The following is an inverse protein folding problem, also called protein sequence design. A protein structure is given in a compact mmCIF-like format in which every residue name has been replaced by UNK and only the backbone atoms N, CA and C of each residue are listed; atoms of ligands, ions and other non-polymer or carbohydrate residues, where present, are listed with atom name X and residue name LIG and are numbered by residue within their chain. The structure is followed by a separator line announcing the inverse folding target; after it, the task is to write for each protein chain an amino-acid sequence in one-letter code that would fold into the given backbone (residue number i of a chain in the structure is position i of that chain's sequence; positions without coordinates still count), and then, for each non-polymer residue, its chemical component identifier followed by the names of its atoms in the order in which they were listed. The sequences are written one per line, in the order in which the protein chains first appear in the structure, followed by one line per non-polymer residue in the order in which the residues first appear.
data_IF_336450237456
#
_entry.id   IF_336450237456
#
_cell.length_a   1.000
_cell.length_b   1.000
_cell.length_c   1.000
_cell.angle_alpha   90.00
_cell.angle_beta   90.00
_cell.angle_gamma   90.00
#
_symmetry.space_group_name_H-M   'P 1'
#
loop_
_entity.id
_entity.type
_entity.pdbx_description
1 polymer ?
#
# COMPACT_ATOMS: atom_id res chain seq x y z
N UNK A 1 -2.59 5.32 7.89
CA UNK A 1 -1.65 4.22 6.82
C UNK A 1 -2.99 4.18 6.28
N UNK A 2 -2.43 4.50 4.29
CA UNK A 2 -4.10 4.09 3.47
C UNK A 2 -3.42 2.40 3.36
N UNK A 3 -4.21 1.93 3.05
CA UNK A 3 -4.64 0.48 2.55
C UNK A 3 -3.40 0.16 1.29
N UNK A 4 -2.89 0.82 0.71
CA UNK A 4 -2.16 0.72 -0.60
C UNK A 4 -0.58 0.97 -0.02
N UNK A 5 -0.28 2.02 1.21
CA UNK A 5 0.85 2.10 1.80
C UNK A 5 1.05 1.01 2.95
N UNK A 6 -0.04 0.35 3.66
CA UNK A 6 0.26 -0.82 4.11
C UNK A 6 0.59 -2.24 3.61
N UNK A 7 0.10 -2.11 2.39
CA UNK A 7 0.30 -3.38 1.47
C UNK A 7 1.77 -3.45 0.47
N UNK A 8 1.97 -2.03 0.31
CA UNK A 8 3.71 -1.88 -0.03
C UNK A 8 4.47 -2.06 1.28
N UNK A 9 4.39 -1.79 2.50
CA UNK A 9 4.96 -1.97 3.12
C UNK A 9 5.17 -3.47 3.92
N UNK A 10 3.95 -4.12 4.04
CA UNK A 10 3.91 -6.08 3.89
C UNK A 10 5.19 -6.30 2.70
N UNK A 11 5.28 -6.18 1.71
CA UNK A 11 6.00 -6.66 0.86
C UNK A 11 7.22 -6.11 0.57
N UNK A 12 8.04 -4.62 1.53
CA UNK A 12 9.61 -4.61 1.42
C UNK A 12 9.59 -5.58 2.95
N UNK A 13 8.49 -5.41 3.58
CA UNK A 13 8.73 -6.29 5.18
C UNK A 13 9.37 -8.31 4.32
N UNK A 14 8.57 -8.71 3.84
CA UNK A 14 8.75 -9.33 3.32
C UNK A 14 10.12 -9.95 2.33
N UNK A 15 10.57 -8.67 1.71
CA UNK A 15 11.90 -8.39 0.72
C UNK A 15 12.98 -8.83 1.59
N UNK A 16 12.84 -7.71 2.62
CA UNK A 16 13.82 -8.21 3.69
C UNK A 16 14.05 -9.20 5.37
N UNK A 17 12.69 -9.70 4.98
CA UNK A 17 12.83 -11.04 6.05
C UNK A 17 14.00 -11.74 6.31
N UNK A 18 14.33 -12.45 7.10
CA UNK A 18 15.68 -13.44 7.30
C UNK A 18 14.92 -14.37 7.10
N UNK A 19 16.12 -15.76 6.72
CA UNK A 19 14.74 -16.80 6.14
C UNK A 19 14.84 -17.96 7.34
N UNK A 20 14.58 -18.10 8.75
CA UNK A 20 14.22 -18.25 9.46
C UNK A 20 13.47 -17.49 10.90
N UNK A 21 12.52 -17.50 10.93
CA UNK A 21 11.97 -17.24 12.66
C UNK A 21 12.53 -17.04 13.63
N UNK A 22 12.45 -15.86 14.26
CA UNK A 22 13.11 -15.37 15.76
C UNK A 22 12.16 -15.88 16.89
N UNK A 23 10.52 -16.26 16.69
CA UNK A 23 9.50 -15.82 17.30
C UNK A 23 8.50 -17.16 16.86
N UNK A 24 7.67 -17.06 17.65
CA UNK A 24 6.61 -18.37 16.86
C UNK A 24 5.81 -17.89 15.61
N UNK A 25 6.43 -18.24 14.55
CA UNK A 25 6.16 -17.65 13.16
C UNK A 25 6.27 -18.94 12.24
N UNK A 26 5.59 -18.69 11.48
CA UNK A 26 5.64 -19.84 10.46
C UNK A 26 6.53 -19.92 8.86
N UNK A 27 7.45 -20.58 8.62
CA UNK A 27 8.13 -20.55 7.14
C UNK A 27 7.59 -20.47 6.16
N UNK A 28 7.88 -19.39 5.01
CA UNK A 28 7.10 -19.96 3.88
C UNK A 28 7.88 -19.20 2.80
N UNK A 29 7.26 -19.45 1.44
CA UNK A 29 8.26 -19.65 0.32
C UNK A 29 8.47 -18.61 -0.10
N UNK A 30 9.33 -17.91 0.03
CA UNK A 30 9.72 -16.45 -0.67
C UNK A 30 8.78 -15.74 -1.52
N UNK A 31 9.10 -16.32 -2.51
CA UNK A 31 8.86 -15.75 -3.97
C UNK A 31 7.50 -16.09 -3.97
N UNK A 32 6.41 -17.25 -3.35
CA UNK A 32 5.16 -17.31 -3.51
C UNK A 32 4.54 -16.10 -2.84
N UNK A 33 4.85 -15.94 -1.47
CA UNK A 33 4.21 -14.64 -0.91
C UNK A 33 4.56 -13.22 -1.45
N UNK A 34 5.26 -13.04 -2.01
CA UNK A 34 5.78 -11.93 -2.65
C UNK A 34 4.92 -11.72 -4.10
N UNK A 35 4.93 -12.96 -5.12
CA UNK A 35 3.81 -13.33 -5.81
C UNK A 35 2.38 -12.67 -5.51
N UNK A 36 2.43 -13.55 -4.15
CA UNK A 36 0.47 -13.05 -3.96
C UNK A 36 -0.09 -11.62 -3.96
N UNK A 37 1.30 -10.91 -2.78
CA UNK A 37 1.27 -9.69 -2.68
C UNK A 37 1.10 -8.66 -3.62
N UNK A 38 1.95 -9.38 -4.94
CA UNK A 38 2.13 -8.41 -5.93
C UNK A 38 0.66 -8.37 -6.58
N UNK A 39 -0.41 -9.29 -6.59
CA UNK A 39 -1.33 -9.62 -7.11
C UNK A 39 -2.64 -9.10 -6.65
N UNK A 40 -2.30 -9.16 -4.98
CA UNK A 40 -3.17 -7.68 -4.35
C UNK A 40 -3.04 -6.52 -4.62
N UNK A 41 -1.56 -5.88 -4.76
CA UNK A 41 -1.53 -4.94 -5.28
C UNK A 41 -1.45 -4.49 -7.09
N UNK A 42 -1.71 -5.15 -7.62
CA UNK A 42 -2.25 -4.87 -9.41
C UNK A 42 -4.03 -4.85 -9.14
N UNK A 43 -4.30 -6.00 -8.49
CA UNK A 43 -6.54 -5.86 -7.96
C UNK A 43 -6.54 -4.71 -7.86
N UNK A 44 -6.13 -3.77 -7.10
CA UNK A 44 -6.34 -2.37 -6.41
C UNK A 44 -6.35 -1.40 -7.94
N UNK A 45 -7.78 -1.03 -7.26
CA UNK A 45 -8.11 0.02 -8.96
C UNK A 45 -7.14 1.12 -8.91
N UNK A 46 -6.77 1.59 -9.67
CA UNK A 46 -5.40 2.41 -10.19
C UNK A 46 -6.79 3.74 -10.27
N UNK A 47 -7.77 4.06 -10.59
CA UNK A 47 -8.87 5.07 -10.76
C UNK A 47 -9.38 5.31 -9.15
N UNK A 48 -9.46 4.83 -8.09
CA UNK A 48 -9.46 5.24 -6.79
C UNK A 48 -8.26 6.21 -6.38
N UNK A 49 -6.95 5.69 -6.66
CA UNK A 49 -6.32 6.66 -6.13
C UNK A 49 -6.21 8.05 -7.03
N UNK A 50 -6.88 8.39 -8.00
CA UNK A 50 -7.01 9.11 -9.22
C UNK A 50 -8.20 10.15 -8.39
N UNK A 51 -8.92 9.42 -8.09
CA UNK A 51 -10.42 10.12 -7.07
C UNK A 51 -9.87 11.01 -6.41
N UNK A 52 -9.32 9.83 -5.40
CA UNK A 52 -8.60 10.84 -3.88
C UNK A 52 -7.76 11.71 -4.13
N UNK A 53 -6.82 11.77 -5.66
CA UNK A 53 -6.41 12.79 -5.53
C UNK A 53 -7.10 14.20 -5.99
N UNK A 54 -7.94 14.03 -6.83
CA UNK A 54 -8.98 14.91 -7.21
C UNK A 54 -10.28 15.33 -6.38
N UNK A 55 -10.00 14.43 -5.05
CA UNK A 55 -10.83 14.88 -4.25
C UNK A 55 -9.98 15.94 -3.14
N UNK A 56 -8.88 15.89 -2.61
CA UNK A 56 -7.76 16.46 -2.11
C UNK A 56 -7.24 18.11 -2.62
N UNK A 57 -7.32 17.95 -4.27
CA UNK A 57 -7.32 19.17 -5.05
C UNK A 57 -8.12 20.04 -4.86
N UNK A 58 -9.37 19.44 -4.76
CA UNK A 58 -10.97 19.99 -4.63
C UNK A 58 -10.90 20.78 -3.50
N UNK A 59 -10.65 20.11 -2.17
CA UNK A 59 -11.01 20.47 -1.04
C UNK A 59 -9.21 21.79 -0.70
N UNK A 60 -8.37 21.83 -1.03
CA UNK A 60 -7.52 22.85 -1.19
C UNK A 60 -7.89 23.91 -2.17
N UNK A 61 -8.54 23.63 -2.95
CA UNK A 61 -9.29 25.05 -4.39
C UNK A 61 -10.01 25.55 -3.12
N UNK A 62 -10.79 24.62 -2.66
CA UNK A 62 -12.03 25.36 -1.30
C UNK A 62 -11.53 26.25 -0.34
N UNK A 63 -10.50 26.01 -0.08
CA UNK A 63 -10.33 26.86 0.87
C UNK A 63 -9.27 27.53 0.80
N UNK A 64 -8.36 27.74 -0.57
CA UNK A 64 -7.72 28.64 -0.77
C UNK A 64 -8.47 29.90 -1.38
N UNK A 65 -10.16 29.25 -1.98
CA UNK A 65 -10.91 30.32 -2.26
C UNK A 65 -12.15 30.86 -0.77
N UNK A 66 -12.07 30.24 0.46
CA UNK A 66 -12.28 30.26 1.97
C UNK A 66 -11.40 31.90 2.50
N UNK A 67 -10.33 31.63 2.10
CA UNK A 67 -8.93 32.38 2.63
C UNK A 67 -8.69 33.79 1.76
N UNK A 68 -9.87 33.67 0.33
CA UNK A 68 -9.30 35.11 -0.41
C UNK A 68 -11.01 35.85 0.17
#
# INVERSE_FOLDING_TARGET
MDSIEKLNTAITLVEEARGVPLSASCVVHRSEMLEILDGARESLPQDLFRAEDILAKRDALVEEGRSS
#
